data_IF_951677579447
#
_entry.id   IF_951677579447
#
_cell.length_a   1.000
_cell.length_b   1.000
_cell.length_c   1.000
_cell.angle_alpha   90.00
_cell.angle_beta   90.00
_cell.angle_gamma   90.00
#
_symmetry.space_group_name_H-M   'P 1'
#
loop_
_entity.id
_entity.type
_entity.pdbx_description
1 polymer ?
#
# COMPACT_ATOMS: atom_id res chain seq x y z
N UNK A 1 -3.66 20.96 18.17
CA UNK A 1 -5.46 20.59 17.57
C UNK A 1 -4.57 20.74 15.96
N UNK A 2 -4.89 19.72 15.46
CA UNK A 2 -4.19 19.86 13.79
C UNK A 2 -5.57 19.67 12.83
N UNK A 3 -5.42 20.35 11.84
CA UNK A 3 -6.54 20.89 10.70
C UNK A 3 -7.32 19.48 10.44
N UNK A 4 -8.29 19.66 10.01
CA UNK A 4 -8.95 18.23 9.20
C UNK A 4 -8.49 17.63 8.12
N UNK A 5 -8.36 17.02 7.88
CA UNK A 5 -7.81 15.97 6.32
C UNK A 5 -8.63 16.56 5.57
N UNK A 6 -8.05 16.88 4.17
CA UNK A 6 -8.67 17.10 2.81
C UNK A 6 -8.43 16.09 2.15
N UNK A 7 -9.18 16.12 1.25
CA UNK A 7 -9.57 15.01 -0.10
C UNK A 7 -8.00 15.19 -0.76
N UNK A 8 -7.53 15.91 -1.47
CA UNK A 8 -6.78 15.96 -2.19
C UNK A 8 -4.96 15.52 -1.06
N UNK A 9 -5.29 15.59 0.19
CA UNK A 9 -4.26 15.19 1.00
C UNK A 9 -4.28 13.43 0.71
N UNK A 10 -5.31 13.10 0.86
CA UNK A 10 -5.47 11.92 0.92
C UNK A 10 -4.85 11.18 -0.50
N UNK A 11 -5.41 11.89 -1.72
CA UNK A 11 -5.38 11.64 -2.60
C UNK A 11 -3.82 11.51 -3.23
N UNK A 12 -3.00 12.49 -2.47
CA UNK A 12 -1.79 13.00 -2.76
C UNK A 12 -0.65 11.57 -2.39
N UNK A 13 -1.30 11.58 -0.97
CA UNK A 13 -0.72 10.28 -0.29
C UNK A 13 -1.11 8.87 -0.60
N UNK A 14 -2.32 8.46 -1.37
CA UNK A 14 -2.11 7.34 -2.24
C UNK A 14 -1.39 6.87 -3.29
N UNK A 15 -1.35 8.22 -3.89
CA UNK A 15 -0.57 8.39 -5.12
C UNK A 15 0.93 8.23 -4.91
N UNK A 16 1.33 8.72 -4.04
CA UNK A 16 2.71 8.86 -3.56
C UNK A 16 3.14 7.48 -2.73
N UNK A 17 2.42 6.66 -2.25
CA UNK A 17 2.47 5.38 -1.81
C UNK A 17 2.83 4.21 -2.73
N UNK A 18 2.10 4.45 -4.05
CA UNK A 18 1.96 3.26 -4.53
C UNK A 18 3.08 3.59 -5.66
N UNK A 19 3.32 4.50 -6.40
CA UNK A 19 4.75 4.92 -7.07
C UNK A 19 6.30 4.82 -6.03
N UNK A 20 6.09 5.00 -4.93
CA UNK A 20 6.86 4.32 -4.37
C UNK A 20 7.03 3.06 -3.95
N UNK A 21 6.51 2.25 -4.06
CA UNK A 21 6.38 0.73 -4.11
C UNK A 21 6.78 0.21 -5.57
N UNK A 22 6.19 0.92 -6.56
CA UNK A 22 6.74 0.97 -8.18
C UNK A 22 7.78 0.64 -8.42
N UNK A 23 8.43 1.80 -8.13
CA UNK A 23 10.33 1.71 -7.98
C UNK A 23 10.66 1.16 -6.76
N UNK A 24 10.38 0.97 -6.24
CA UNK A 24 11.31 0.04 -5.28
C UNK A 24 12.30 0.98 -4.23
N UNK A 25 11.38 1.86 -3.91
CA UNK A 25 12.07 3.57 -3.57
C UNK A 25 12.59 2.85 -1.77
N UNK A 26 13.36 4.16 -0.94
CA UNK A 26 13.84 3.22 0.48
C UNK A 26 13.04 3.27 0.88
N UNK A 27 12.98 2.63 2.03
CA UNK A 27 12.12 2.26 2.98
C UNK A 27 11.70 3.13 3.90
N UNK A 28 12.75 4.29 4.00
CA UNK A 28 12.49 5.14 4.65
C UNK A 28 11.16 6.36 4.19
N UNK A 29 11.19 6.34 2.75
CA UNK A 29 10.43 6.80 2.31
C UNK A 29 8.63 6.19 2.32
N UNK A 30 8.57 5.32 2.91
CA UNK A 30 7.56 4.32 2.80
C UNK A 30 6.98 4.57 4.68
N UNK A 31 8.43 4.87 5.29
CA UNK A 31 8.18 4.90 7.05
C UNK A 31 7.84 6.30 7.05
N UNK A 32 7.89 7.46 6.43
CA UNK A 32 6.89 8.67 6.06
C UNK A 32 5.86 8.71 5.93
N UNK A 33 5.28 7.67 5.09
CA UNK A 33 3.76 7.94 4.73
C UNK A 33 3.01 7.21 5.58
N UNK A 34 3.56 6.07 7.39
CA UNK A 34 3.15 5.08 7.99
C UNK A 34 3.22 5.79 9.27
N UNK A 35 2.12 5.99 9.89
CA UNK A 35 1.91 5.90 11.70
C UNK A 35 2.77 5.09 12.20
N UNK A 36 3.86 5.34 13.14
CA UNK A 36 5.29 4.50 13.48
C UNK A 36 4.11 3.47 14.57
N UNK A 37 3.52 3.99 15.24
CA UNK A 37 2.75 3.46 16.77
C UNK A 37 1.24 2.95 16.42
N UNK A 38 0.92 2.55 16.19
CA UNK A 38 -0.62 1.78 16.72
C UNK A 38 -0.96 1.52 14.86
N UNK A 39 -0.15 1.64 13.65
CA UNK A 39 0.05 1.19 12.63
C UNK A 39 -0.88 -0.33 12.83
N UNK A 40 -1.68 -1.09 11.19
CA UNK A 40 -2.10 -1.92 11.16
C UNK A 40 -1.99 -2.47 9.91
N UNK A 41 -1.04 -3.53 9.40
CA UNK A 41 -1.32 -4.00 8.03
C UNK A 41 -2.06 -5.47 8.00
N UNK A 42 -3.16 -5.69 7.00
CA UNK A 42 -3.51 -6.67 7.03
C UNK A 42 -3.13 -7.10 5.54
N UNK A 43 -2.15 -7.76 5.06
CA UNK A 43 -1.89 -8.51 3.75
C UNK A 43 -2.58 -9.74 3.81
N UNK A 44 -2.42 -10.39 2.38
CA UNK A 44 -2.78 -11.85 2.19
C UNK A 44 -2.31 -12.71 3.21
N UNK A 45 -0.91 -12.33 3.42
CA UNK A 45 -0.39 -13.05 3.97
C UNK A 45 -0.10 -13.11 5.31
N UNK A 46 -0.55 -12.25 5.71
CA UNK A 46 -1.13 -11.95 7.50
C UNK A 46 -0.52 -10.94 7.48
N UNK A 47 -0.63 -10.45 8.85
CA UNK A 47 -0.71 -8.87 9.67
C UNK A 47 0.79 -8.21 10.22
N UNK A 48 0.81 -7.02 9.34
CA UNK A 48 2.29 -6.54 10.15
C UNK A 48 1.52 -5.03 10.94
N UNK A 49 2.40 -5.05 12.05
CA UNK A 49 1.89 -3.49 12.86
C UNK A 49 3.85 -3.51 13.34
N UNK A 50 3.67 -1.59 12.99
CA UNK A 50 4.79 -1.00 13.39
C UNK A 50 6.05 -1.04 11.84
N UNK A 51 6.21 -0.18 12.38
CA UNK A 51 7.65 0.38 10.94
C UNK A 51 8.66 -1.35 10.93
N UNK A 52 8.66 -1.73 12.03
CA UNK A 52 10.21 -2.71 11.91
C UNK A 52 8.88 -3.85 11.42
N UNK A 53 8.04 -4.29 11.72
CA UNK A 53 7.56 -5.29 10.76
C UNK A 53 7.17 -4.94 9.03
N UNK A 54 6.67 -4.14 9.11
CA UNK A 54 6.65 -3.42 7.90
C UNK A 54 7.75 -3.66 7.00
N UNK A 55 8.89 -3.13 7.63
CA UNK A 55 10.23 -3.11 6.94
C UNK A 55 10.79 -4.81 6.46
N UNK A 56 10.11 -5.47 7.39
CA UNK A 56 10.47 -6.89 7.22
C UNK A 56 9.67 -7.63 6.37
N UNK A 57 8.28 -7.14 5.42
CA UNK A 57 7.29 -7.12 4.50
C UNK A 57 7.85 -6.80 3.35
N UNK A 58 8.02 -5.76 3.42
CA UNK A 58 8.70 -4.72 2.28
C UNK A 58 10.20 -5.10 1.84
N UNK A 59 10.97 -5.89 2.81
CA UNK A 59 12.28 -6.26 2.08
C UNK A 59 11.69 -7.65 1.62
N UNK A 60 10.81 -8.66 1.83
CA UNK A 60 10.38 -9.61 1.28
C UNK A 60 9.81 -9.79 0.09
N UNK A 61 8.79 -8.54 -0.19
CA UNK A 61 7.96 -8.36 -1.29
C UNK A 61 8.91 -7.29 -2.64
N UNK A 62 9.81 -7.11 -2.61
CA UNK A 62 11.04 -6.42 -3.32
C UNK A 62 11.52 -7.03 -3.76
N UNK A 63 11.90 -8.22 -2.77
CA UNK A 63 12.98 -9.45 -3.27
C UNK A 63 12.19 -10.51 -4.47
N UNK A 64 11.17 -11.14 -4.65
CA UNK A 64 10.13 -11.57 -5.01
C UNK A 64 9.52 -10.77 -6.43
N UNK A 65 9.40 -9.77 -6.21
CA UNK A 65 8.31 -9.13 -7.53
C UNK A 65 9.07 -8.38 -7.83
N UNK A 66 9.51 -7.88 -9.59
CA UNK A 66 10.15 -6.73 -10.14
C UNK A 66 8.99 -6.41 -11.32
N UNK A 67 9.13 -5.31 -11.72
CA UNK A 67 8.64 -5.07 -13.40
C UNK A 67 7.49 -4.51 -12.41
N UNK A 68 7.02 -3.85 -10.93
CA UNK A 68 5.86 -3.35 -10.65
C UNK A 68 4.99 -2.46 -11.14
N UNK A 69 4.09 -2.05 -11.48
CA UNK A 69 3.05 -1.06 -12.06
C UNK A 69 1.69 -1.36 -10.78
N UNK A 70 1.71 -0.28 -10.43
CA UNK A 70 0.08 0.12 -9.32
C UNK A 70 -0.42 0.95 -10.69
N UNK A 71 -1.39 0.93 -10.39
CA UNK A 71 -2.32 1.93 -11.40
C UNK A 71 -3.95 1.82 -10.11
N UNK A 72 -4.16 3.21 -9.57
CA UNK A 72 -4.92 3.74 -8.63
C UNK A 72 -5.96 3.49 -9.83
N UNK A 73 -7.77 3.07 -9.38
CA UNK A 73 -8.82 3.21 -10.42
C UNK A 73 -9.54 4.07 -9.19
N UNK A 74 -9.50 4.11 -7.85
CA UNK A 74 -10.39 4.52 -7.01
C UNK A 74 -10.01 4.78 -5.61
N UNK A 75 -9.94 6.08 -5.17
CA UNK A 75 -9.82 6.46 -3.73
C UNK A 75 -10.93 7.17 -3.22
N UNK A 76 -12.06 6.95 -2.44
CA UNK A 76 -13.17 7.51 -1.84
C UNK A 76 -12.88 7.19 -0.47
N UNK A 77 -12.94 8.86 -0.02
CA UNK A 77 -12.64 9.10 1.24
C UNK A 77 -13.51 9.65 1.79
N UNK A 78 -13.98 9.14 3.10
CA UNK A 78 -15.04 9.87 4.29
C UNK A 78 -14.11 10.59 5.13
N UNK A 79 -13.88 11.63 5.43
CA UNK A 79 -13.22 12.53 6.22
C UNK A 79 -13.92 13.17 7.34
N UNK A 80 -13.19 12.74 8.56
CA UNK A 80 -14.05 13.06 9.81
C UNK A 80 -13.08 13.61 10.67
N UNK A 81 -12.57 14.91 10.68
CA UNK A 81 -12.03 15.82 11.24
C UNK A 81 -10.01 15.33 10.71
N UNK A 82 -9.30 14.89 11.70
CA UNK A 82 -7.99 14.56 12.09
C UNK A 82 -8.08 12.97 11.47
N UNK A 83 -8.98 12.70 11.02
CA UNK A 83 -9.00 10.78 10.58
C UNK A 83 -9.88 10.67 9.41
N UNK A 84 -9.93 9.71 8.22
CA UNK A 84 -10.48 9.09 7.01
C UNK A 84 -10.63 7.85 7.30
N UNK A 85 -11.75 7.49 6.61
CA UNK A 85 -11.77 5.96 5.96
C UNK A 85 -11.81 6.10 4.58
N UNK A 86 -10.77 5.39 3.85
CA UNK A 86 -10.57 5.13 2.75
C UNK A 86 -10.75 4.34 1.90
N UNK A 87 -11.52 3.97 1.03
CA UNK A 87 -11.59 3.18 0.18
C UNK A 87 -11.13 3.36 -1.23
N UNK A 88 -10.00 2.12 -1.29
CA UNK A 88 -9.15 2.50 -2.31
C UNK A 88 -9.04 1.06 -3.22
N UNK A 89 -9.20 1.29 -4.47
CA UNK A 89 -8.83 0.10 -5.67
C UNK A 89 -7.73 0.54 -6.53
N UNK A 90 -6.88 -0.34 -6.61
CA UNK A 90 -5.92 -0.55 -7.37
C UNK A 90 -5.74 -1.47 -8.29
N UNK A 91 -5.05 -1.13 -9.18
CA UNK A 91 -4.52 -2.69 -10.35
C UNK A 91 -3.11 -2.72 -9.80
N UNK A 92 -2.84 -4.04 -9.78
CA UNK A 92 -1.23 -4.49 -9.58
C UNK A 92 -0.95 -5.10 -10.47
N UNK A 93 -0.09 -5.40 -10.77
CA UNK A 93 0.84 -5.62 -12.01
C UNK A 93 2.22 -5.75 -11.80
N UNK A 94 2.71 -7.01 -11.55
CA UNK A 94 4.71 -7.36 -11.16
C UNK A 94 4.78 -8.48 -12.55
N UNK A 95 6.09 -9.20 -11.73
CA UNK A 95 6.48 -10.34 -12.65
C UNK A 95 7.28 -11.19 -11.15
N UNK A 96 7.42 -12.09 -11.34
CA UNK A 96 8.04 -13.22 -10.43
C UNK A 96 8.90 -14.02 -11.07
N UNK A 97 9.69 -14.45 -10.84
CA UNK A 97 10.73 -15.41 -11.17
C UNK A 97 11.26 -16.68 -10.13
N UNK A 98 11.11 -18.22 -10.37
CA UNK A 98 11.50 -18.94 -9.72
C UNK A 98 12.54 -19.60 -10.12
N UNK A 99 13.96 -19.37 -9.97
CA UNK A 99 14.90 -19.91 -10.40
C UNK A 99 14.77 -21.39 -10.20
N UNK A 100 15.29 -22.41 -11.07
CA UNK A 100 15.75 -22.32 -12.77
C UNK A 100 14.65 -22.22 -13.57
N UNK A 101 13.60 -21.74 -13.25
CA UNK A 101 12.39 -21.57 -14.43
C UNK A 101 12.96 -21.02 -15.77
N UNK A 102 13.30 -21.27 -17.15
CA UNK A 102 13.53 -20.43 -18.10
C UNK A 102 12.63 -18.75 -18.10
N UNK A 103 11.92 -18.38 -17.53
CA UNK A 103 11.38 -17.88 -18.17
C UNK A 103 10.31 -16.94 -16.54
N UNK A 104 10.39 -15.44 -16.46
CA UNK A 104 9.44 -15.10 -15.13
C UNK A 104 8.03 -15.26 -15.56
N UNK A 105 7.18 -15.14 -14.65
CA UNK A 105 5.54 -14.89 -14.98
C UNK A 105 5.35 -13.78 -14.67
N UNK A 106 4.03 -13.39 -15.44
CA UNK A 106 3.36 -12.03 -14.77
C UNK A 106 2.08 -12.18 -13.62
N UNK A 107 2.23 -11.26 -13.14
CA UNK A 107 0.41 -11.56 -12.01
C UNK A 107 0.07 -10.41 -12.32
N UNK A 108 -1.05 -10.45 -12.18
CA UNK A 108 -2.04 -9.08 -12.18
C UNK A 108 -3.58 -8.98 -11.59
N UNK A 109 -3.34 -8.20 -10.48
CA UNK A 109 -4.83 -8.24 -9.31
C UNK A 109 -5.34 -6.98 -9.60
N UNK A 110 -6.69 -7.11 -9.29
CA UNK A 110 -6.97 -5.49 -8.65
C UNK A 110 -7.64 -5.94 -7.34
N UNK A 111 -6.79 -4.78 -6.40
CA UNK A 111 -7.07 -4.94 -5.10
C UNK A 111 -8.11 -3.88 -4.74
N UNK A 112 -8.62 -4.45 -3.76
CA UNK A 112 -10.16 -3.63 -3.10
C UNK A 112 -9.28 -3.59 -1.94
N UNK A 113 -9.37 -2.55 -1.66
CA UNK A 113 -8.80 -2.17 0.14
C UNK A 113 -9.64 -0.91 1.11
N UNK A 114 -9.43 -1.16 2.43
CA UNK A 114 -10.15 -0.13 2.79
C UNK A 114 -8.66 0.27 3.97
N UNK A 115 -8.74 1.67 4.22
CA UNK A 115 -7.38 2.29 4.49
C UNK A 115 -7.99 3.37 5.63
N UNK A 116 -7.25 3.34 6.75
CA UNK A 116 -7.53 4.49 7.83
C UNK A 116 -6.35 5.58 7.73
N UNK A 117 -6.55 6.56 7.28
CA UNK A 117 -5.78 7.89 7.61
C UNK A 117 -6.05 9.06 8.46
N UNK A 118 -4.78 8.94 9.23
CA UNK A 118 -4.96 10.13 10.45
C UNK A 118 -3.48 11.03 10.49
N UNK A 119 -3.64 12.27 10.89
CA UNK A 119 -2.57 13.46 11.05
C UNK A 119 -1.90 12.65 11.72
N UNK A 120 -0.29 12.66 10.97
CA UNK A 120 0.73 12.27 12.37
C UNK A 120 0.99 13.34 13.37
N UNK A 121 1.18 12.62 14.73
CA UNK A 121 1.37 13.39 15.83
C UNK A 121 2.25 14.18 15.72
N UNK A 122 3.75 13.56 15.10
CA UNK A 122 4.71 14.22 14.89
C UNK A 122 4.79 15.11 13.78
N UNK A 123 4.50 14.82 12.57
CA UNK A 123 4.66 15.77 11.18
C UNK A 123 3.50 16.60 11.32
N UNK A 124 2.05 16.18 11.69
CA UNK A 124 1.17 17.17 11.22
C UNK A 124 0.74 16.38 9.51
N UNK A 125 1.20 15.85 9.14
CA UNK A 125 1.32 15.18 7.71
C UNK A 125 -0.20 13.62 7.72
N UNK A 126 -1.07 13.79 6.58
CA UNK A 126 -1.48 12.49 6.53
C UNK A 126 -0.97 11.89 6.22
N UNK A 127 -0.75 10.54 6.96
CA UNK A 127 -0.08 9.22 7.07
C UNK A 127 -1.33 8.02 6.79
N UNK A 128 -1.26 7.09 6.93
CA UNK A 128 -1.72 5.67 7.17
C UNK A 128 -1.78 4.91 8.45
N UNK A 129 -2.96 4.52 9.33
CA UNK A 129 -3.05 4.15 10.19
C UNK A 129 -3.33 2.78 10.20
N UNK A 130 -3.95 2.31 9.12
CA UNK A 130 -4.40 1.09 8.85
C UNK A 130 -4.71 0.84 7.28
N UNK A 131 -4.32 -0.11 6.84
CA UNK A 131 -4.33 -0.53 5.64
C UNK A 131 -4.51 -1.99 5.55
N UNK A 132 -5.78 -2.22 4.67
CA UNK A 132 -6.36 -3.72 4.72
C UNK A 132 -6.50 -4.04 3.26
N UNK A 133 -5.88 -5.57 3.08
CA UNK A 133 -6.45 -5.58 1.64
C UNK A 133 -7.74 -6.60 1.78
N UNK A 134 -8.78 -6.18 1.43
CA UNK A 134 -10.39 -6.57 2.02
C UNK A 134 -9.99 -8.21 0.43
N UNK A 135 -9.66 -8.02 -0.58
CA UNK A 135 -10.09 -8.77 -2.22
C UNK A 135 -9.01 -8.37 -2.75
N UNK A 136 -8.57 -9.54 -3.67
CA UNK A 136 -7.54 -9.34 -4.88
C UNK A 136 -8.35 -10.38 -5.84
N UNK A 137 -8.68 -9.78 -6.38
CA UNK A 137 -9.00 -10.38 -7.84
C UNK A 137 -7.95 -10.45 -9.15
N UNK A 138 -8.19 -11.58 -9.58
CA UNK A 138 -6.89 -11.96 -10.78
C UNK A 138 -7.34 -11.67 -11.82
N UNK A 139 -6.55 -10.60 -12.96
CA UNK A 139 -6.71 -10.34 -14.09
C UNK A 139 -6.65 -11.98 -15.13
N UNK A 140 -7.43 -11.47 -15.86
CA UNK A 140 -7.40 -12.78 -16.98
C UNK A 140 -6.11 -13.31 -17.06
N UNK A 141 -5.19 -14.84 -17.29
CA UNK A 141 -3.96 -14.82 -17.23
C UNK A 141 -3.33 -14.41 -16.10
N UNK A 142 -3.15 -14.41 -15.14
CA UNK A 142 -2.72 -13.93 -13.96
C UNK A 142 -2.07 -15.30 -13.10
N UNK A 143 -0.57 -15.22 -13.20
CA UNK A 143 -0.24 -16.27 -12.16
C UNK A 143 -0.82 -15.87 -10.47
N UNK A 144 -0.89 -16.98 -10.18
CA UNK A 144 -1.80 -17.39 -8.67
C UNK A 144 -0.24 -16.68 -7.61
N UNK A 145 -0.76 -16.24 -6.74
CA UNK A 145 0.32 -15.78 -5.34
C UNK A 145 0.78 -16.91 -4.84
#
# INVERSE_FOLDING_TARGET
>A
MGEALTKEEIDDLADRWYKALDVHAPVEELHAMLLDEGNEMMWPEGPTHGHKEFTGWYDRVTRIFFDEVHTLTKVDSKIDGESADVEVVVNWQAKVWNPPEPNSKWLGFDAYQTWEVVRSPDTGQAVIKRYVVDKLDPMPGSTEL
#
